data_IF_288913820262
#
_entry.id   IF_288913820262
#
_cell.length_a   1.000
_cell.length_b   1.000
_cell.length_c   1.000
_cell.angle_alpha   90.00
_cell.angle_beta   90.00
_cell.angle_gamma   90.00
#
_symmetry.space_group_name_H-M   'P 1'
#
loop_
_entity.id
_entity.type
_entity.pdbx_description
1 polymer ?
#
# COMPACT_ATOMS: atom_id res chain seq x y z
N UNK A 1 -4.32 -2.79 -13.96
CA UNK A 1 -3.53 -3.07 -13.54
C UNK A 1 -3.57 -3.76 -11.92
N UNK A 2 -3.83 -4.94 -11.98
CA UNK A 2 -4.22 -6.09 -10.69
C UNK A 2 -2.89 -6.29 -10.04
N UNK A 3 -2.47 -5.44 -8.97
CA UNK A 3 -1.43 -6.02 -8.05
C UNK A 3 -1.63 -7.10 -6.85
N UNK A 4 -0.88 -7.98 -7.00
CA UNK A 4 -1.17 -8.87 -6.14
C UNK A 4 0.01 -8.67 -5.07
N UNK A 5 0.12 -9.00 -4.05
CA UNK A 5 1.12 -8.71 -2.91
C UNK A 5 1.61 -10.39 -2.78
N UNK A 6 2.81 -10.43 -2.06
CA UNK A 6 3.23 -12.16 -1.88
C UNK A 6 2.74 -12.76 -1.25
N UNK A 7 1.62 -12.27 -0.52
CA UNK A 7 0.38 -12.69 0.29
C UNK A 7 -0.46 -13.10 -0.37
N UNK A 8 -0.19 -13.00 -2.05
CA UNK A 8 -1.77 -13.75 -2.24
C UNK A 8 -3.00 -12.80 -2.35
N UNK A 9 -2.84 -11.63 -1.84
CA UNK A 9 -3.74 -10.78 -1.65
C UNK A 9 -3.81 -9.55 -2.37
N UNK A 10 -5.10 -8.94 -2.98
CA UNK A 10 -5.14 -7.38 -3.90
C UNK A 10 -3.52 -6.54 -3.06
N UNK A 11 -3.21 -6.22 -3.34
CA UNK A 11 -2.61 -4.70 -3.00
C UNK A 11 -3.20 -3.45 -3.29
N UNK A 12 -3.30 -2.81 -2.47
CA UNK A 12 -4.39 -1.51 -2.22
C UNK A 12 -3.01 -0.29 -2.66
N UNK A 13 -3.45 0.65 -3.29
CA UNK A 13 -2.92 1.91 -3.72
C UNK A 13 -3.37 2.73 -2.37
N UNK A 14 -1.95 2.72 -1.78
CA UNK A 14 -1.91 4.08 -0.59
C UNK A 14 -1.00 5.44 -0.84
N UNK A 15 -1.41 6.37 0.04
CA UNK A 15 -0.45 7.25 -0.36
C UNK A 15 0.49 7.99 1.10
N UNK A 16 1.91 8.08 0.45
CA UNK A 16 2.91 8.34 1.42
C UNK A 16 1.83 9.54 1.87
N UNK A 17 2.03 10.02 3.16
CA UNK A 17 1.96 10.55 3.92
C UNK A 17 3.06 11.37 4.58
N UNK A 18 4.16 10.67 4.57
CA UNK A 18 5.53 11.29 4.98
C UNK A 18 5.79 12.59 3.76
N UNK A 19 6.25 13.61 4.51
CA UNK A 19 6.33 14.89 3.68
C UNK A 19 7.73 14.48 2.45
N UNK A 20 8.87 13.41 2.85
CA UNK A 20 9.65 13.23 2.28
C UNK A 20 9.24 12.80 0.42
N UNK A 21 7.55 12.81 0.11
CA UNK A 21 7.56 12.07 -1.12
C UNK A 21 6.18 12.57 -0.84
N UNK A 22 5.63 13.62 -1.26
CA UNK A 22 4.61 14.24 -1.83
C UNK A 22 3.94 13.82 -2.98
N UNK A 23 3.11 13.59 -2.55
CA UNK A 23 2.14 12.97 -4.17
C UNK A 23 2.42 11.74 -4.74
N UNK A 24 3.16 11.16 -4.12
CA UNK A 24 3.73 9.42 -4.74
C UNK A 24 2.87 8.76 -3.98
N UNK A 25 2.19 7.91 -4.65
CA UNK A 25 1.36 6.18 -4.28
C UNK A 25 2.55 5.14 -4.06
N UNK A 26 1.73 4.45 -3.00
CA UNK A 26 2.32 2.89 -3.35
C UNK A 26 1.34 2.15 -2.95
N UNK A 27 1.89 1.06 -3.49
CA UNK A 27 1.15 -0.54 -3.30
C UNK A 27 1.24 -1.10 -2.51
N UNK A 28 0.46 -1.17 -1.25
CA UNK A 28 0.59 -1.83 -0.14
C UNK A 28 -0.09 -3.14 -0.10
N UNK A 29 0.45 -4.11 0.90
CA UNK A 29 -0.06 -5.21 1.21
C UNK A 29 -0.64 -5.10 2.57
N UNK A 30 -2.49 -4.79 2.77
CA UNK A 30 -2.69 -4.63 4.11
C UNK A 30 -2.79 -6.67 4.64
N UNK A 31 -1.61 -6.77 5.04
CA UNK A 31 -1.03 -8.10 6.12
C UNK A 31 -1.76 -7.74 7.30
N UNK A 32 -3.27 -8.12 7.83
CA UNK A 32 -3.90 -8.21 8.91
C UNK A 32 -4.03 -6.94 9.50
N UNK A 33 -5.26 -5.92 9.03
CA UNK A 33 -5.13 -5.35 10.41
C UNK A 33 -4.22 -4.19 11.08
N UNK A 34 -3.36 -4.57 10.45
CA UNK A 34 -2.16 -3.54 11.84
C UNK A 34 -2.80 -1.85 12.06
N UNK A 35 -3.68 -1.90 13.35
CA UNK A 35 -4.12 -0.68 13.94
C UNK A 35 -2.77 0.57 13.46
N UNK A 36 -3.01 1.25 12.52
CA UNK A 36 -2.52 2.80 12.41
C UNK A 36 -3.58 3.44 12.36
#
# INVERSE_FOLDING_TARGET
MILVCYCRNLAKLNMSLSNDNPGRGFFGCKKFGSGF
#
